data_IF_648474430308
#
_entry.id   IF_648474430308
#
_cell.length_a   1.000
_cell.length_b   1.000
_cell.length_c   1.000
_cell.angle_alpha   90.00
_cell.angle_beta   90.00
_cell.angle_gamma   90.00
#
_symmetry.space_group_name_H-M   'P 1'
#
loop_
_entity.id
_entity.type
_entity.pdbx_description
1 polymer ?
#
# COMPACT_ATOMS: atom_id res chain seq x y z
N UNK A 1 4.93 29.41 -14.26
CA UNK A 1 5.07 29.96 -13.53
C UNK A 1 4.51 28.97 -12.40
N UNK A 2 5.45 28.52 -11.18
CA UNK A 2 5.02 28.00 -10.15
C UNK A 2 3.97 29.24 -9.40
N UNK A 3 2.60 29.74 -9.61
CA UNK A 3 2.31 30.65 -8.07
C UNK A 3 2.85 30.07 -6.67
N UNK A 4 3.06 30.71 -5.83
CA UNK A 4 3.02 30.41 -4.42
C UNK A 4 1.73 30.85 -3.59
N UNK A 5 1.26 30.17 -2.89
CA UNK A 5 0.38 30.60 -2.01
C UNK A 5 1.13 31.27 -0.86
N UNK A 6 0.86 32.85 -0.39
CA UNK A 6 1.56 33.29 0.63
C UNK A 6 0.57 33.58 1.96
N UNK A 7 -0.79 33.25 1.34
CA UNK A 7 -1.16 33.70 2.56
C UNK A 7 -3.29 32.64 2.28
N UNK A 8 -3.48 32.07 3.33
CA UNK A 8 -4.86 31.94 3.20
C UNK A 8 -5.69 31.78 4.23
N UNK A 9 -6.78 32.35 4.28
CA UNK A 9 -8.28 32.48 5.26
C UNK A 9 -9.26 31.97 4.52
N UNK A 10 -9.75 31.03 5.77
CA UNK A 10 -11.02 30.73 5.35
C UNK A 10 -12.02 31.30 6.51
N UNK A 11 -13.02 32.07 5.70
CA UNK A 11 -14.02 32.56 6.60
C UNK A 11 -15.25 31.77 6.05
N UNK A 12 -16.10 31.96 7.51
CA UNK A 12 -17.93 31.55 7.60
C UNK A 12 -18.35 33.03 7.71
N UNK A 13 -19.99 32.91 6.88
CA UNK A 13 -20.81 33.88 6.99
C UNK A 13 -21.97 33.09 8.17
N UNK A 14 -22.95 33.87 8.63
CA UNK A 14 -24.05 33.41 8.78
C UNK A 14 -25.58 33.25 8.05
N UNK A 15 -25.27 34.06 6.99
CA UNK A 15 -26.11 33.97 5.48
C UNK A 15 -25.06 33.88 4.56
N UNK A 16 -26.01 33.54 3.09
CA UNK A 16 -24.98 33.80 2.09
C UNK A 16 -24.49 34.80 1.78
N UNK A 17 -23.68 35.45 1.42
CA UNK A 17 -22.49 36.75 0.47
C UNK A 17 -23.36 37.06 0.01
N UNK A 18 -24.46 36.84 -1.16
CA UNK A 18 -25.46 37.46 -1.63
C UNK A 18 -26.35 38.40 -1.21
N UNK A 19 -26.83 37.82 0.15
CA UNK A 19 -28.04 37.84 0.86
C UNK A 19 -27.58 39.21 1.92
N UNK A 20 -26.31 39.02 2.02
CA UNK A 20 -25.76 40.44 2.73
C UNK A 20 -25.15 41.46 2.04
N UNK A 21 -24.67 41.18 0.83
CA UNK A 21 -24.87 42.18 -0.09
C UNK A 21 -25.53 42.91 -0.29
N UNK A 22 -27.21 42.41 -0.59
CA UNK A 22 -28.13 42.42 -0.77
C UNK A 22 -28.64 43.89 0.31
N UNK A 23 -28.45 43.19 1.10
CA UNK A 23 -28.69 43.68 2.69
C UNK A 23 -28.07 45.19 2.96
N UNK A 24 -26.72 45.28 2.57
CA UNK A 24 -25.84 46.40 2.52
C UNK A 24 -26.10 47.31 1.70
N UNK A 25 -26.50 47.12 0.66
CA UNK A 25 -27.08 47.98 -0.81
C UNK A 25 -28.28 48.45 -0.56
N UNK A 26 -29.23 47.56 0.26
CA UNK A 26 -30.91 48.56 0.69
C UNK A 26 -30.59 49.05 2.03
N UNK A 27 -29.49 49.53 2.41
CA UNK A 27 -29.17 50.83 3.31
C UNK A 27 -27.91 51.62 3.06
N UNK A 28 -27.73 51.43 2.20
CA UNK A 28 -27.02 52.54 1.45
C UNK A 28 -27.93 54.28 1.26
N UNK A 29 -27.32 55.50 1.39
CA UNK A 29 -28.46 56.51 1.64
C UNK A 29 -28.69 56.82 -0.25
N UNK A 30 -29.75 57.18 -0.81
CA UNK A 30 -29.99 57.62 -1.83
C UNK A 30 -28.86 58.49 -2.29
N UNK A 31 -28.29 58.39 -3.73
CA UNK A 31 -27.54 59.22 -4.28
C UNK A 31 -25.89 58.90 -3.97
N UNK A 32 -25.61 57.79 -3.76
CA UNK A 32 -24.15 57.10 -2.98
C UNK A 32 -24.51 56.02 -4.57
N UNK A 33 -23.24 56.78 -5.46
CA UNK A 33 -22.24 55.52 -6.17
C UNK A 33 -21.77 54.73 -6.02
N UNK A 34 -21.82 53.80 -4.73
CA UNK A 34 -21.42 52.94 -4.44
C UNK A 34 -22.18 51.65 -4.44
N UNK A 35 -21.50 50.51 -4.92
CA UNK A 35 -22.78 49.04 -4.88
C UNK A 35 -21.41 48.16 -4.11
N UNK A 36 -21.61 47.10 -2.64
CA UNK A 36 -21.36 45.87 -2.26
C UNK A 36 -21.43 44.67 -3.20
N UNK A 37 -20.06 44.54 -4.02
CA UNK A 37 -20.42 43.06 -4.21
C UNK A 37 -20.49 42.03 -2.93
N UNK A 38 -20.68 40.50 -2.92
CA UNK A 38 -20.67 39.42 -2.88
C UNK A 38 -19.46 39.17 -2.34
N UNK A 39 -17.85 39.55 -2.98
CA UNK A 39 -17.15 39.45 -2.89
C UNK A 39 -16.46 40.09 -1.45
N UNK A 40 -17.09 41.62 -1.66
CA UNK A 40 -16.76 42.76 -0.56
C UNK A 40 -16.71 42.12 0.72
N UNK A 41 -18.37 41.27 0.56
CA UNK A 41 -18.81 41.00 1.94
C UNK A 41 -17.86 39.46 2.69
N UNK A 42 -16.65 39.14 1.78
CA UNK A 42 -16.28 38.43 2.99
C UNK A 42 -14.82 39.08 3.33
N UNK A 43 -14.46 40.91 2.88
CA UNK A 43 -13.82 41.59 3.71
C UNK A 43 -14.14 42.12 5.27
N UNK A 44 -15.27 42.16 5.25
CA UNK A 44 -16.57 42.53 6.34
C UNK A 44 -16.41 41.81 7.61
N UNK A 45 -15.43 42.05 8.70
CA UNK A 45 -15.39 41.40 9.95
C UNK A 45 -16.62 41.68 10.47
N UNK A 46 -17.63 42.35 10.09
CA UNK A 46 -19.13 42.44 10.51
C UNK A 46 -19.83 41.09 10.46
N UNK A 47 -19.34 40.39 9.53
CA UNK A 47 -20.36 39.11 8.80
C UNK A 47 -19.06 37.93 8.83
N UNK A 48 -17.77 38.51 9.08
CA UNK A 48 -17.33 36.80 8.56
C UNK A 48 -16.68 36.34 10.12
N UNK A 49 -16.51 35.10 10.37
CA UNK A 49 -15.48 34.62 11.62
C UNK A 49 -14.65 33.86 11.03
N UNK A 50 -13.35 34.21 10.71
CA UNK A 50 -12.28 33.43 10.10
C UNK A 50 -12.45 32.33 11.36
N UNK A 51 -12.10 30.86 10.79
CA UNK A 51 -11.76 29.91 10.93
C UNK A 51 -10.68 29.06 10.55
N UNK A 52 -10.25 29.45 9.89
CA UNK A 52 -8.79 29.19 9.16
C UNK A 52 -7.95 28.25 10.53
N UNK A 53 -7.77 28.63 11.35
CA UNK A 53 -7.04 28.04 12.73
C UNK A 53 -7.53 26.95 13.14
N UNK A 54 -9.12 26.97 13.24
CA UNK A 54 -10.22 25.91 13.54
C UNK A 54 -9.70 24.73 12.60
N UNK A 55 -10.43 25.18 11.85
CA UNK A 55 -10.48 23.98 10.54
C UNK A 55 -9.24 23.36 10.04
N UNK A 56 -7.62 24.33 10.20
CA UNK A 56 -6.41 23.43 9.93
C UNK A 56 -6.35 22.62 11.35
N UNK A 57 -6.45 22.48 12.29
CA UNK A 57 -6.16 22.04 13.74
C UNK A 57 -7.07 20.93 13.60
N UNK A 58 -8.35 20.72 13.27
CA UNK A 58 -9.83 19.26 12.89
C UNK A 58 -9.06 18.71 11.79
N UNK A 59 -8.74 19.63 10.46
CA UNK A 59 -8.22 18.66 9.48
C UNK A 59 -6.54 17.54 10.38
N UNK A 60 -5.81 18.45 10.91
CA UNK A 60 -4.82 17.73 11.21
C UNK A 60 -5.10 16.32 12.77
N UNK A 61 -5.56 16.79 13.43
CA UNK A 61 -6.38 15.85 14.00
C UNK A 61 -6.90 14.53 13.41
N UNK A 62 -7.98 14.85 12.26
CA UNK A 62 -8.57 13.87 11.55
C UNK A 62 -7.26 13.19 10.83
N UNK A 63 -5.86 13.57 10.21
CA UNK A 63 -5.00 13.14 9.50
C UNK A 63 -3.88 12.14 10.32
N UNK A 64 -3.91 12.89 11.72
CA UNK A 64 -3.14 12.32 12.40
C UNK A 64 -4.21 10.99 13.39
N UNK A 65 -5.24 11.18 13.65
CA UNK A 65 -6.10 9.93 13.44
C UNK A 65 -6.13 8.82 12.50
N UNK A 66 -6.35 8.66 11.05
CA UNK A 66 -6.17 8.05 9.81
C UNK A 66 -4.35 7.31 10.08
N UNK A 67 -3.64 8.27 9.70
CA UNK A 67 -2.09 7.73 10.11
C UNK A 67 -2.13 6.96 11.57
N UNK A 68 -2.79 6.86 12.54
CA UNK A 68 -2.35 6.27 13.82
C UNK A 68 -3.13 4.78 13.71
N UNK A 69 -4.77 5.06 12.62
CA UNK A 69 -5.54 3.90 12.27
C UNK A 69 -4.60 2.75 11.33
N UNK A 70 -4.14 3.55 10.25
CA UNK A 70 -3.14 2.92 9.56
C UNK A 70 -1.92 2.11 10.07
N UNK A 71 -1.48 2.57 10.90
CA UNK A 71 0.16 2.39 11.86
C UNK A 71 -0.50 1.04 12.57
N UNK A 72 -1.91 1.30 13.82
CA UNK A 72 -2.47 0.23 14.25
C UNK A 72 -3.06 -0.36 12.94
N UNK A 73 -3.75 -0.65 12.27
CA UNK A 73 -4.06 -1.63 11.39
C UNK A 73 -2.54 -2.79 10.89
N UNK A 74 -1.43 -2.02 10.88
CA UNK A 74 -0.25 -2.68 9.80
C UNK A 74 0.32 -3.56 11.16
N UNK A 75 0.27 -3.04 12.71
CA UNK A 75 0.39 -3.97 13.28
C UNK A 75 0.03 -4.77 14.53
N UNK A 76 -1.41 -5.15 13.42
CA UNK A 76 -2.42 -6.56 13.83
C UNK A 76 -1.86 -7.83 12.96
N UNK A 77 -1.07 -7.49 11.81
CA UNK A 77 -0.46 -8.98 11.47
C UNK A 77 0.14 -10.06 12.77
N UNK A 78 -0.66 -11.05 11.99
CA UNK A 78 -0.42 -12.25 12.88
C UNK A 78 1.30 -12.58 12.21
N UNK A 79 2.18 -12.15 13.09
CA UNK A 79 3.68 -12.67 12.80
C UNK A 79 4.05 -14.26 13.02
N UNK A 80 3.25 -15.05 13.28
CA UNK A 80 3.61 -16.32 13.11
C UNK A 80 3.09 -17.09 11.49
N UNK A 81 2.21 -16.22 10.91
CA UNK A 81 2.31 -16.53 9.57
C UNK A 81 3.07 -15.98 9.00
N UNK A 82 3.42 -16.83 7.74
CA UNK A 82 3.77 -16.52 6.37
C UNK A 82 3.34 -16.85 5.15
N UNK A 83 2.92 -16.06 4.01
CA UNK A 83 2.26 -16.20 2.93
C UNK A 83 2.92 -16.69 1.88
N UNK A 84 2.65 -18.06 1.33
CA UNK A 84 3.59 -17.99 0.38
C UNK A 84 3.02 -18.43 -0.77
N UNK A 85 3.18 -17.54 -1.82
CA UNK A 85 2.72 -16.89 -3.30
C UNK A 85 3.52 -17.97 -3.84
N UNK A 86 3.21 -19.59 -5.03
CA UNK A 86 3.66 -20.26 -5.36
C UNK A 86 2.76 -20.43 -6.62
N UNK A 87 4.02 -21.13 -7.87
CA UNK A 87 3.53 -21.44 -9.59
C UNK A 87 3.06 -22.61 -9.57
N UNK A 88 4.00 -23.65 -10.88
CA UNK A 88 3.62 -25.09 -10.98
C UNK A 88 4.86 -25.61 -10.02
N UNK A 89 5.98 -25.42 -9.47
CA UNK A 89 7.14 -25.56 -8.82
C UNK A 89 6.49 -26.10 -7.91
N UNK A 90 6.64 -27.84 -7.24
CA UNK A 90 5.41 -28.29 -6.23
C UNK A 90 7.05 -28.62 -5.29
N UNK A 91 8.15 -28.27 -5.87
CA UNK A 91 9.78 -28.78 -4.89
C UNK A 91 9.66 -27.77 -4.20
N UNK A 92 9.88 -26.43 -5.16
CA UNK A 92 10.31 -25.30 -4.47
C UNK A 92 9.22 -24.76 -3.74
N UNK A 93 8.24 -24.47 -3.93
CA UNK A 93 6.77 -24.75 -2.32
C UNK A 93 7.54 -25.78 -1.85
N UNK A 94 7.50 -26.73 -1.36
CA UNK A 94 7.57 -27.60 -0.13
C UNK A 94 8.88 -27.02 0.87
N UNK A 95 9.61 -26.94 0.12
CA UNK A 95 11.36 -26.43 0.84
C UNK A 95 11.23 -25.47 1.07
N UNK A 96 10.31 -24.22 0.63
CA UNK A 96 10.36 -23.13 1.47
C UNK A 96 9.39 -23.41 2.31
N UNK A 97 8.29 -24.51 2.76
CA UNK A 97 7.14 -24.26 3.49
C UNK A 97 8.08 -25.12 4.22
N UNK A 98 8.40 -26.10 4.20
CA UNK A 98 9.36 -26.56 5.26
C UNK A 98 10.72 -26.09 6.18
N UNK A 99 10.64 -25.11 5.25
CA UNK A 99 11.47 -23.86 5.93
C UNK A 99 11.12 -23.04 6.78
N UNK A 100 10.40 -22.34 6.58
CA UNK A 100 9.44 -21.54 7.48
C UNK A 100 8.88 -22.44 8.70
N UNK A 101 8.39 -23.59 8.78
CA UNK A 101 7.86 -24.57 9.42
C UNK A 101 9.28 -25.10 10.53
N UNK A 102 10.34 -24.91 9.68
CA UNK A 102 11.70 -25.29 10.70
C UNK A 102 12.29 -24.26 11.86
N UNK A 103 11.27 -23.12 11.22
CA UNK A 103 11.65 -21.55 11.89
C UNK A 103 10.01 -21.23 13.10
N UNK A 104 9.85 -22.60 13.68
CA UNK A 104 8.61 -22.66 13.91
C UNK A 104 7.34 -21.52 13.93
N UNK A 105 7.23 -21.36 12.53
CA UNK A 105 5.93 -20.63 12.10
C UNK A 105 5.22 -21.20 11.27
N UNK A 106 3.75 -20.91 10.62
CA UNK A 106 3.45 -21.70 10.63
C UNK A 106 3.25 -20.60 8.36
N UNK A 107 3.55 -21.66 7.83
CA UNK A 107 3.31 -21.26 6.00
C UNK A 107 1.63 -21.43 5.66
N UNK A 108 1.25 -20.50 5.23
CA UNK A 108 0.18 -20.46 4.93
C UNK A 108 -0.01 -20.48 2.94
N UNK A 109 -0.62 -21.47 2.15
CA UNK A 109 -0.55 -21.49 1.46
C UNK A 109 -1.97 -21.54 0.67
N UNK A 110 -2.06 -21.03 -0.73
CA UNK A 110 -3.54 -20.37 -0.80
C UNK A 110 -3.81 -21.30 -0.89
N UNK A 111 -3.41 -22.42 -2.20
CA UNK A 111 -4.27 -23.78 -2.75
C UNK A 111 -4.44 -24.91 -1.60
N UNK A 112 -3.85 -24.78 -0.73
CA UNK A 112 -3.63 -25.84 0.55
C UNK A 112 -5.12 -25.98 1.84
N UNK A 113 -5.71 -24.05 1.31
CA UNK A 113 -6.97 -23.61 1.77
C UNK A 113 -8.11 -23.74 1.70
N UNK A 114 -9.32 -24.22 2.09
CA UNK A 114 -10.17 -24.41 2.21
C UNK A 114 -11.10 -23.89 1.42
N UNK A 115 -11.61 -24.10 -0.14
CA UNK A 115 -11.84 -23.15 -1.20
C UNK A 115 -13.38 -22.45 -0.40
N UNK A 116 -13.99 -23.11 0.23
CA UNK A 116 -15.27 -22.72 1.32
C UNK A 116 -16.30 -21.64 0.21
N UNK A 117 -16.46 -22.02 -1.20
CA UNK A 117 -17.11 -21.22 -2.58
C UNK A 117 -16.49 -19.76 -3.22
N UNK A 118 -15.22 -19.73 -2.31
CA UNK A 118 -14.50 -18.15 -2.69
C UNK A 118 -14.02 -18.05 -3.62
N UNK A 119 -13.96 -17.09 -4.52
CA UNK A 119 -13.06 -16.57 -5.49
C UNK A 119 -11.79 -16.35 -5.06
N UNK A 120 -10.57 -16.57 -6.22
CA UNK A 120 -9.30 -16.51 -5.78
C UNK A 120 -8.53 -15.39 -5.31
N UNK A 121 -9.40 -14.31 -5.49
CA UNK A 121 -9.49 -12.71 -4.51
C UNK A 121 -9.62 -12.81 -3.58
N UNK A 122 -11.07 -13.30 -3.67
CA UNK A 122 -11.72 -13.40 -1.67
C UNK A 122 -11.12 -14.91 -0.63
N UNK A 123 -10.65 -15.55 -1.52
CA UNK A 123 -9.33 -16.08 -0.57
C UNK A 123 -8.09 -15.61 -0.34
N UNK A 124 -7.39 -15.09 -1.48
CA UNK A 124 -5.93 -14.24 -0.89
C UNK A 124 -6.49 -12.85 0.43
N UNK A 125 -7.75 -12.10 0.09
CA UNK A 125 -8.37 -11.16 0.94
C UNK A 125 -8.11 -11.93 2.53
N UNK A 126 -8.60 -13.41 2.83
CA UNK A 126 -9.09 -14.35 3.74
C UNK A 126 -7.89 -14.47 4.18
N UNK A 127 -6.95 -15.00 3.47
CA UNK A 127 -5.64 -15.92 4.05
C UNK A 127 -4.46 -14.78 3.96
N UNK A 128 -4.62 -13.67 3.90
CA UNK A 128 -3.52 -12.84 3.41
C UNK A 128 -3.29 -11.65 4.66
N UNK A 129 -3.92 -12.17 6.16
CA UNK A 129 -3.82 -11.55 7.39
C UNK A 129 -2.39 -12.15 7.94
N UNK A 130 -1.51 -11.65 6.96
CA UNK A 130 0.49 -12.59 7.36
C UNK A 130 1.00 -11.17 7.96
N UNK A 131 1.80 -11.45 8.55
CA UNK A 131 3.27 -10.10 8.96
C UNK A 131 4.36 -10.39 7.81
N UNK A 132 3.92 -11.30 6.90
CA UNK A 132 4.82 -11.33 5.53
C UNK A 132 4.44 -12.34 4.66
N UNK A 133 4.88 -12.03 3.23
CA UNK A 133 4.60 -12.31 2.20
C UNK A 133 6.49 -13.42 1.69
N UNK A 134 5.94 -14.49 1.11
CA UNK A 134 7.38 -14.88 0.15
C UNK A 134 6.52 -15.12 -1.27
N UNK A 135 7.23 -14.82 -1.95
CA UNK A 135 6.88 -15.15 -3.70
C UNK A 135 8.02 -16.01 -4.42
N UNK A 136 6.91 -17.22 -4.99
CA UNK A 136 8.28 -18.17 -5.65
C UNK A 136 7.82 -17.89 -7.03
N UNK A 137 9.15 -17.43 -8.03
CA UNK A 137 9.42 -17.03 -8.81
C UNK A 137 9.95 -18.23 -9.47
N UNK A 138 9.68 -19.12 -10.24
CA UNK A 138 10.13 -20.36 -10.68
C UNK A 138 9.17 -20.32 -12.24
N UNK A 139 10.24 -21.05 -13.20
CA UNK A 139 9.81 -20.94 -14.82
C UNK A 139 8.48 -22.21 -14.65
N UNK A 140 8.02 -21.42 -14.93
CA UNK A 140 6.51 -21.63 -15.00
C UNK A 140 5.67 -21.98 -16.71
N UNK A 141 6.16 -20.46 -16.98
CA UNK A 141 5.00 -20.34 -18.39
C UNK A 141 6.62 -19.40 -19.03
N UNK A 142 6.59 -18.95 -20.56
CA UNK A 142 7.27 -18.89 -20.95
C UNK A 142 6.43 -17.02 -21.75
N UNK A 143 7.47 -16.35 -21.78
CA UNK A 143 6.81 -14.88 -22.13
C UNK A 143 7.60 -14.75 -23.24
N UNK A 144 7.52 -13.32 -24.10
CA UNK A 144 8.45 -12.57 -24.92
C UNK A 144 7.35 -11.43 -25.78
N UNK A 145 8.51 -10.26 -25.99
CA UNK A 145 7.61 -9.70 -26.60
C UNK A 145 6.53 -9.90 -27.78
N UNK A 146 5.44 -9.38 -28.16
CA UNK A 146 5.00 -9.78 -29.70
C UNK A 146 5.90 -9.51 -30.87
N UNK A 147 6.59 -8.48 -30.73
CA UNK A 147 7.57 -8.59 -32.08
C UNK A 147 8.80 -9.26 -31.93
N UNK A 148 8.77 -9.69 -30.70
CA UNK A 148 10.03 -10.29 -30.10
C UNK A 148 10.33 -12.19 -30.21
N UNK A 149 9.42 -12.75 -31.20
CA UNK A 149 9.23 -14.29 -30.51
C UNK A 149 10.69 -14.73 -30.52
N UNK A 150 11.71 -14.52 -31.06
CA UNK A 150 13.08 -14.72 -30.55
C UNK A 150 13.80 -14.79 -29.40
N UNK A 151 13.16 -13.87 -28.93
CA UNK A 151 13.75 -13.89 -27.01
C UNK A 151 12.99 -14.15 -26.67
N UNK A 152 12.47 -15.33 -26.46
CA UNK A 152 11.58 -15.50 -25.52
C UNK A 152 12.39 -16.67 -24.15
N UNK A 153 11.55 -15.97 -23.19
CA UNK A 153 12.50 -15.99 -21.74
C UNK A 153 11.59 -17.02 -21.02
N UNK A 154 12.25 -18.14 -20.00
CA UNK A 154 11.34 -18.43 -19.17
C UNK A 154 10.85 -16.91 -18.36
N UNK A 155 9.87 -17.64 -17.78
CA UNK A 155 8.76 -16.58 -16.71
C UNK A 155 7.94 -17.20 -15.26
N UNK A 156 7.86 -16.72 -14.36
CA UNK A 156 7.19 -17.12 -13.57
C UNK A 156 5.11 -16.94 -14.09
N UNK A 157 4.42 -18.00 -13.43
CA UNK A 157 3.08 -17.73 -13.85
C UNK A 157 2.35 -16.06 -13.45
N UNK A 158 1.36 -15.89 -14.05
CA UNK A 158 1.09 -14.45 -14.48
C UNK A 158 -0.14 -14.23 -12.96
N UNK A 159 -0.46 -15.32 -12.40
CA UNK A 159 -1.10 -15.27 -11.18
C UNK A 159 0.07 -15.02 -9.86
N UNK A 160 1.03 -15.73 -10.12
CA UNK A 160 1.84 -15.20 -9.15
C UNK A 160 2.56 -13.65 -8.92
N UNK A 161 2.66 -13.70 -10.68
CA UNK A 161 3.18 -11.59 -10.11
C UNK A 161 1.87 -10.97 -10.14
N UNK A 162 0.26 -11.29 -10.21
CA UNK A 162 -0.82 -10.34 -9.97
C UNK A 162 -0.37 -10.34 -8.54
N UNK A 163 -0.77 -11.73 -7.17
CA UNK A 163 -0.80 -12.06 -6.20
C UNK A 163 0.72 -11.49 -5.46
N UNK A 164 2.03 -11.43 -6.18
CA UNK A 164 2.87 -10.42 -5.24
C UNK A 164 2.56 -9.02 -5.55
N UNK A 165 2.04 -8.21 -6.68
CA UNK A 165 1.41 -7.09 -6.80
C UNK A 165 0.66 -6.58 -5.78
N UNK A 166 -0.05 -7.50 -5.38
CA UNK A 166 -1.27 -7.69 -4.28
C UNK A 166 -0.68 -7.60 -2.88
N UNK A 167 0.11 -8.43 -2.42
CA UNK A 167 1.24 -8.68 -1.10
C UNK A 167 1.49 -7.46 -1.11
N UNK A 168 2.94 -7.01 -1.93
CA UNK A 168 3.48 -5.20 -1.51
C UNK A 168 2.45 -4.46 -1.57
N UNK A 169 0.99 -3.87 -1.90
CA UNK A 169 0.30 -3.31 -1.62
C UNK A 169 -0.56 -3.61 -0.43
N UNK A 170 -0.28 -4.65 0.04
CA UNK A 170 -1.07 -5.04 1.77
C UNK A 170 -0.33 -5.14 2.65
N UNK A 171 1.07 -5.52 2.67
CA UNK A 171 1.88 -5.79 3.64
C UNK A 171 3.06 -4.41 3.61
N UNK A 172 3.24 -4.06 2.37
CA UNK A 172 4.26 -2.92 2.46
C UNK A 172 5.23 -3.90 2.01
N UNK A 173 6.66 -3.40 0.99
CA UNK A 173 8.00 -3.73 0.54
C UNK A 173 8.53 -4.36 1.41
N UNK A 174 8.57 -4.27 2.26
CA UNK A 174 9.72 -4.81 3.55
C UNK A 174 9.43 -5.91 3.40
N UNK A 175 8.42 -6.37 3.85
CA UNK A 175 7.39 -7.33 4.72
C UNK A 175 7.08 -8.47 3.09
N UNK A 176 7.89 -8.28 2.10
CA UNK A 176 7.23 -8.95 0.79
C UNK A 176 9.19 -9.74 0.40
N UNK A 177 9.35 -10.82 0.48
CA UNK A 177 10.78 -11.44 -0.57
C UNK A 177 10.07 -11.97 -1.68
N UNK A 178 10.62 -12.08 -2.56
CA UNK A 178 10.66 -13.02 -3.90
C UNK A 178 11.77 -13.76 -3.96
N UNK A 179 11.54 -14.80 -4.42
CA UNK A 179 12.45 -16.10 -4.22
C UNK A 179 12.55 -16.45 -5.55
N UNK A 180 13.64 -16.15 -6.67
CA UNK A 180 13.83 -16.52 -8.15
C UNK A 180 14.73 -17.63 -8.35
N UNK A 181 13.91 -18.44 -8.77
CA UNK A 181 14.89 -20.21 -9.29
C UNK A 181 14.98 -20.11 -10.69
N UNK A 182 16.31 -20.32 -11.46
CA UNK A 182 16.73 -19.92 -12.35
C UNK A 182 17.05 -18.56 -13.24
N UNK A 183 17.66 -18.71 -14.11
CA UNK A 183 17.26 -17.10 -14.94
C UNK A 183 16.00 -17.10 -15.73
N UNK A 184 15.07 -16.39 -15.09
CA UNK A 184 13.65 -15.87 -15.41
C UNK A 184 13.32 -14.56 -15.65
N UNK A 185 12.51 -14.12 -16.62
CA UNK A 185 11.95 -12.67 -16.54
C UNK A 185 11.52 -12.45 -15.18
N UNK A 186 11.98 -11.14 -14.63
CA UNK A 186 11.20 -10.35 -13.63
C UNK A 186 10.97 -9.47 -13.75
N UNK A 187 9.63 -8.72 -13.31
CA UNK A 187 9.25 -7.15 -13.09
C UNK A 187 10.73 -6.42 -12.58
N UNK A 188 10.96 -5.57 -14.19
CA UNK A 188 11.97 -4.69 -13.43
C UNK A 188 11.39 -3.39 -13.20
N UNK A 189 10.21 -3.02 -12.86
CA UNK A 189 9.89 -1.84 -12.69
C UNK A 189 9.35 -1.74 -11.26
N UNK A 190 9.35 -2.36 -10.21
CA UNK A 190 8.91 -3.01 -8.88
C UNK A 190 10.24 -2.74 -8.36
N UNK A 191 10.84 -1.22 -7.87
CA UNK A 191 12.10 -0.74 -7.12
C UNK A 191 12.03 -1.06 -5.87
N UNK A 192 12.61 -1.66 -5.32
CA UNK A 192 13.23 -1.92 -3.39
C UNK A 192 12.18 -3.10 -3.32
N UNK A 193 11.94 -3.84 -3.72
CA UNK A 193 11.85 -5.22 -4.15
C UNK A 193 13.35 -6.09 -3.66
N UNK A 194 13.20 -7.11 -2.68
CA UNK A 194 14.16 -7.90 -2.75
C UNK A 194 14.11 -9.16 -3.33
N UNK A 195 14.94 -9.83 -4.18
CA UNK A 195 14.76 -10.55 -5.00
C UNK A 195 16.00 -11.07 -4.51
N UNK A 196 15.46 -12.76 -3.72
CA UNK A 196 16.91 -13.64 -3.28
C UNK A 196 16.87 -14.81 -4.48
N UNK A 197 18.05 -15.15 -4.78
CA UNK A 197 17.80 -16.46 -5.62
C UNK A 197 18.08 -17.42 -4.87
N UNK A 198 16.76 -18.61 -4.98
CA UNK A 198 16.28 -19.76 -5.00
C UNK A 198 17.62 -20.67 -5.07
N UNK A 199 18.84 -20.42 -4.73
CA UNK A 199 19.76 -21.65 -4.96
C UNK A 199 19.79 -23.24 -4.78
N UNK A 200 20.77 -23.85 -4.82
CA UNK A 200 20.85 -24.94 -4.90
C UNK A 200 21.57 -25.52 -3.00
N UNK A 201 21.98 -24.54 -2.43
CA UNK A 201 23.17 -24.55 -1.69
C UNK A 201 22.85 -23.90 -0.30
N UNK A 202 21.76 -23.89 -0.46
CA UNK A 202 20.52 -23.43 0.88
C UNK A 202 21.16 -21.84 0.95
N UNK A 203 22.05 -20.89 0.30
CA UNK A 203 22.46 -19.50 0.25
C UNK A 203 20.95 -18.70 0.91
N UNK A 204 20.01 -19.06 -0.09
CA UNK A 204 18.61 -18.25 0.32
C UNK A 204 17.92 -18.47 1.55
N UNK A 205 18.20 -19.52 2.36
CA UNK A 205 17.75 -19.20 4.09
C UNK A 205 18.41 -18.78 4.77
N UNK A 206 19.27 -18.26 4.53
CA UNK A 206 20.18 -17.15 5.45
C UNK A 206 19.71 -15.68 4.92
N UNK A 207 19.53 -15.24 3.72
CA UNK A 207 19.17 -14.13 2.92
C UNK A 207 17.49 -13.84 3.35
N UNK A 208 16.69 -15.29 3.11
CA UNK A 208 15.06 -14.82 3.74
C UNK A 208 15.19 -14.62 4.88
N UNK A 209 15.88 -15.13 6.07
CA UNK A 209 15.76 -15.26 7.42
C UNK A 209 16.24 -13.96 7.84
N UNK A 210 17.19 -13.25 7.32
CA UNK A 210 17.44 -11.90 7.04
C UNK A 210 16.60 -10.83 7.31
N UNK A 211 15.58 -10.83 5.68
CA UNK A 211 14.77 -10.37 5.55
C UNK A 211 13.60 -10.33 6.40
N UNK A 212 12.91 -11.50 7.18
CA UNK A 212 12.43 -11.51 7.87
C UNK A 212 12.73 -11.25 9.18
N UNK A 213 13.79 -10.93 9.57
CA UNK A 213 14.29 -10.37 11.03
C UNK A 213 14.35 -9.12 11.15
N UNK A 214 14.44 -7.87 9.56
CA UNK A 214 14.20 -6.76 9.69
C UNK A 214 13.12 -6.67 9.20
N UNK A 215 11.93 -7.26 8.60
CA UNK A 215 10.31 -7.16 9.21
C UNK A 215 10.16 -7.37 10.49
N UNK A 216 10.70 -7.47 11.49
CA UNK A 216 10.47 -7.36 12.99
C UNK A 216 9.86 -9.21 13.28
N UNK A 217 10.55 -10.05 12.74
CA UNK A 217 10.61 -11.46 12.78
C UNK A 217 11.42 -12.30 13.69
N UNK A 218 11.06 -12.82 15.10
CA UNK A 218 11.76 -12.93 15.81
C UNK A 218 12.61 -14.56 15.39
N UNK A 219 13.85 -14.68 14.57
CA UNK A 219 14.28 -15.79 13.74
C UNK A 219 15.71 -16.16 14.44
N UNK A 220 15.66 -17.50 14.63
CA UNK A 220 16.61 -17.98 15.88
C UNK A 220 17.29 -18.63 14.51
N UNK A 221 18.94 -18.56 14.19
CA UNK A 221 19.19 -18.66 12.78
C UNK A 221 19.77 -20.04 13.66
N UNK A 222 20.30 -20.22 14.88
CA UNK A 222 20.75 -21.79 15.01
C UNK A 222 19.81 -22.99 14.60
N UNK A 223 18.86 -22.60 14.36
CA UNK A 223 17.75 -23.64 14.09
C UNK A 223 17.81 -24.50 12.67
N UNK A 224 19.03 -23.89 11.51
CA UNK A 224 19.45 -23.99 10.29
C UNK A 224 20.28 -24.08 9.89
N UNK A 225 21.46 -23.49 10.45
CA UNK A 225 23.16 -23.13 10.33
C UNK A 225 23.37 -24.72 10.85
#
# INVERSE_FOLDING_TARGET
>A
KKEKVIRLKIVTTERSVRELADLENSQMPEGLLMYVSPEDILEYDKYTTDVTVKLFTEAKSLCTNSEIKEIKQRDHFDKRKVFIVHGHDVEAKLEVARFIEKLNLEPIILHEQANDGLTIIEKIEKYSDVGFGIVLYTPCDIGYAKEREKEKMDRARQNVVFEHGYLIAKLGRKNVCALVRDNIEVPNDISGIVYVPLDKNDGWKIALAKEMKSAGYKINFNLFM
#
